data_IF_297989494892
#
_entry.id   IF_297989494892
#
_cell.length_a   1.000
_cell.length_b   1.000
_cell.length_c   1.000
_cell.angle_alpha   90.00
_cell.angle_beta   90.00
_cell.angle_gamma   90.00
#
_symmetry.space_group_name_H-M   'P 1'
#
loop_
_entity.id
_entity.type
_entity.pdbx_description
1 polymer ?
#
# COMPACT_ATOMS: atom_id res chain seq x y z
N UNK A 1 -32.83 -21.38 -60.57
CA UNK A 1 -33.91 -21.41 -59.60
C UNK A 1 -33.50 -21.98 -58.74
N UNK A 2 -33.66 -21.01 -57.89
CA UNK A 2 -34.21 -21.18 -56.14
C UNK A 2 -34.05 -23.03 -55.60
N UNK A 3 -33.50 -23.25 -54.60
CA UNK A 3 -34.04 -23.24 -53.00
C UNK A 3 -32.84 -23.60 -52.05
N UNK A 4 -32.63 -22.79 -51.17
CA UNK A 4 -32.59 -22.59 -49.78
C UNK A 4 -32.12 -23.84 -48.62
N UNK A 5 -30.83 -23.53 -48.73
CA UNK A 5 -30.07 -24.79 -47.25
C UNK A 5 -29.73 -23.20 -46.18
N UNK A 6 -30.93 -24.21 -45.18
CA UNK A 6 -31.10 -23.45 -43.55
C UNK A 6 -29.90 -23.65 -42.33
N UNK A 7 -29.45 -22.27 -42.26
CA UNK A 7 -27.97 -22.41 -41.28
C UNK A 7 -28.61 -21.81 -40.06
N UNK A 8 -28.63 -22.83 -38.89
CA UNK A 8 -28.81 -22.80 -37.44
C UNK A 8 -26.96 -22.23 -37.40
N UNK A 9 -26.80 -21.16 -36.96
CA UNK A 9 -25.70 -20.41 -36.00
C UNK A 9 -26.58 -20.17 -34.71
N UNK A 10 -26.36 -21.23 -33.64
CA UNK A 10 -26.73 -20.72 -32.49
C UNK A 10 -25.30 -20.08 -32.25
N UNK A 11 -25.04 -18.82 -32.15
CA UNK A 11 -24.24 -18.15 -31.18
C UNK A 11 -24.32 -18.45 -29.70
N UNK A 12 -23.39 -19.63 -29.11
CA UNK A 12 -23.23 -19.74 -27.82
C UNK A 12 -22.54 -18.52 -27.30
N UNK A 13 -23.02 -17.41 -26.60
CA UNK A 13 -22.73 -16.51 -25.80
C UNK A 13 -21.57 -16.99 -24.60
N UNK A 14 -20.42 -17.72 -25.14
CA UNK A 14 -19.43 -17.75 -23.80
C UNK A 14 -18.97 -16.61 -23.21
N UNK A 15 -20.01 -16.35 -21.83
CA UNK A 15 -19.94 -15.72 -21.04
C UNK A 15 -18.57 -15.82 -20.23
N UNK A 16 -17.74 -14.76 -20.49
CA UNK A 16 -15.92 -14.62 -20.36
C UNK A 16 -16.39 -14.05 -19.25
N UNK A 17 -15.98 -14.82 -17.74
CA UNK A 17 -16.54 -14.09 -16.56
C UNK A 17 -14.64 -13.22 -16.37
N UNK A 18 -14.25 -12.33 -16.88
CA UNK A 18 -13.54 -11.83 -16.76
C UNK A 18 -13.32 -10.35 -15.55
N UNK A 19 -14.71 -10.37 -14.96
CA UNK A 19 -14.75 -9.14 -14.46
C UNK A 19 -14.84 -9.23 -12.42
N UNK A 20 -14.56 -10.73 -12.11
CA UNK A 20 -14.81 -11.19 -10.75
C UNK A 20 -13.44 -10.68 -9.63
N UNK A 21 -12.56 -10.61 -10.55
CA UNK A 21 -11.31 -10.21 -9.82
C UNK A 21 -11.07 -8.55 -8.87
N UNK A 22 -12.06 -7.53 -9.03
CA UNK A 22 -11.89 -6.04 -8.73
C UNK A 22 -12.49 -5.64 -7.62
N UNK A 23 -13.51 -6.48 -7.29
CA UNK A 23 -14.77 -5.81 -6.08
C UNK A 23 -13.90 -6.46 -4.99
N UNK A 24 -12.89 -7.40 -4.47
CA UNK A 24 -12.28 -7.22 -3.23
C UNK A 24 -11.28 -6.41 -2.70
N UNK A 25 -11.68 -5.14 -3.35
CA UNK A 25 -10.65 -3.70 -3.05
C UNK A 25 -11.57 -3.14 -1.76
N UNK A 26 -10.51 -3.39 -0.55
CA UNK A 26 -10.47 -2.76 0.43
C UNK A 26 -11.32 -2.92 1.97
N UNK A 27 -11.86 -4.55 2.10
CA UNK A 27 -12.47 -4.69 3.19
C UNK A 27 -11.09 -4.33 4.44
N UNK A 28 -11.24 -3.79 5.65
CA UNK A 28 -10.66 -3.34 6.35
C UNK A 28 -9.73 -1.70 5.84
N UNK A 29 -9.52 -1.07 5.33
CA UNK A 29 -9.28 -0.05 5.06
C UNK A 29 -10.89 1.35 4.93
N UNK A 30 -10.19 2.39 6.03
CA UNK A 30 -11.28 3.31 6.50
C UNK A 30 -10.35 4.36 6.28
N UNK A 31 -10.43 5.60 4.68
CA UNK A 31 -9.85 6.83 4.74
C UNK A 31 -7.96 6.31 4.58
N UNK A 32 -7.51 6.94 5.54
CA UNK A 32 -5.89 6.27 5.92
C UNK A 32 -5.55 5.28 6.75
N UNK A 33 -6.70 4.73 7.29
CA UNK A 33 -6.18 3.39 8.26
C UNK A 33 -6.79 2.52 7.72
N UNK A 34 -5.41 1.44 8.05
CA UNK A 34 -5.55 -0.54 7.22
C UNK A 34 -5.83 -0.70 8.90
N UNK A 35 -6.36 -2.09 8.72
CA UNK A 35 -6.54 -2.81 9.99
C UNK A 35 -5.48 -4.04 9.63
N UNK A 36 -5.47 -4.47 11.34
CA UNK A 36 -4.05 -5.46 11.30
C UNK A 36 -4.60 -6.68 10.42
N UNK A 37 -6.09 -7.23 10.11
CA UNK A 37 -6.40 -8.04 9.34
C UNK A 37 -5.85 -7.79 7.76
N UNK A 38 -6.08 -6.42 7.01
CA UNK A 38 -5.89 -6.23 6.04
C UNK A 38 -4.27 -6.10 5.81
N UNK A 39 -3.50 -5.94 6.54
CA UNK A 39 -2.32 -5.92 6.46
C UNK A 39 -1.59 -7.00 6.51
N UNK A 40 -2.11 -8.21 7.26
CA UNK A 40 -2.02 -9.49 7.35
C UNK A 40 -2.13 -10.42 5.91
N UNK A 41 -3.48 -9.62 5.26
CA UNK A 41 -3.57 -10.43 3.81
C UNK A 41 -2.54 -10.12 2.54
N UNK A 42 -1.66 -9.16 3.26
CA UNK A 42 -1.28 -7.83 1.96
C UNK A 42 0.65 -7.95 2.44
N UNK A 43 0.74 -8.78 3.32
CA UNK A 43 2.08 -8.47 3.65
C UNK A 43 3.38 -9.15 2.25
N UNK A 44 2.74 -9.87 1.71
CA UNK A 44 3.48 -10.53 1.04
C UNK A 44 2.77 -9.42 -1.13
N UNK A 45 1.80 -8.78 -1.03
CA UNK A 45 1.76 -7.82 -2.05
C UNK A 45 2.86 -6.83 -2.34
N UNK A 46 3.68 -7.09 -2.98
CA UNK A 46 4.77 -6.56 -3.80
C UNK A 46 4.39 -4.71 -4.12
N UNK A 47 3.13 -4.16 -4.19
CA UNK A 47 2.51 -2.93 -4.41
C UNK A 47 2.15 -2.34 -3.11
N UNK A 48 2.78 -3.10 -1.47
CA UNK A 48 2.99 -2.31 -0.12
C UNK A 48 3.94 -2.24 0.21
N UNK A 49 4.68 -1.32 0.72
CA UNK A 49 5.62 -0.67 1.26
C UNK A 49 5.32 -0.42 2.97
N UNK A 50 5.84 -1.56 3.99
CA UNK A 50 5.79 -1.17 5.00
C UNK A 50 6.44 -0.70 5.74
N UNK A 51 6.38 0.53 6.61
CA UNK A 51 6.89 1.42 7.30
C UNK A 51 7.05 1.69 8.67
N UNK A 52 7.91 1.09 9.55
CA UNK A 52 7.91 1.25 11.16
C UNK A 52 8.75 2.52 11.27
N UNK A 53 8.39 3.22 11.96
CA UNK A 53 8.07 5.08 12.56
C UNK A 53 9.13 4.71 13.74
N UNK A 54 9.81 3.68 14.37
CA UNK A 54 9.91 3.29 15.79
C UNK A 54 10.92 3.70 16.12
N UNK A 55 11.87 3.84 17.37
CA UNK A 55 13.31 3.79 17.10
C UNK A 55 13.87 2.68 16.84
N UNK A 56 15.07 1.82 16.32
CA UNK A 56 15.88 1.15 15.81
C UNK A 56 16.23 0.18 16.67
N UNK A 57 16.30 0.58 17.99
CA UNK A 57 16.14 -0.09 18.87
C UNK A 57 14.75 -1.16 19.01
N UNK A 58 13.67 -0.52 18.90
CA UNK A 58 12.35 -1.55 19.18
C UNK A 58 12.28 -2.06 17.85
N UNK A 59 12.69 -1.42 16.90
CA UNK A 59 12.16 -2.26 15.18
C UNK A 59 12.93 -3.47 16.06
N UNK A 60 14.24 -3.61 15.94
CA UNK A 60 15.53 -4.43 15.91
C UNK A 60 14.58 -5.56 16.91
N UNK A 61 14.16 -5.17 18.01
CA UNK A 61 13.95 -5.70 18.90
C UNK A 61 12.44 -7.03 18.29
N UNK A 62 11.83 -6.50 17.82
CA UNK A 62 10.62 -7.03 16.97
C UNK A 62 9.72 -6.27 15.94
N UNK A 63 9.73 -6.37 15.03
CA UNK A 63 8.80 -5.95 13.93
C UNK A 63 7.85 -6.33 12.89
N UNK A 64 6.68 -6.08 12.20
CA UNK A 64 6.48 -6.83 11.27
C UNK A 64 7.46 -7.17 10.02
N UNK A 65 7.44 -8.61 9.57
CA UNK A 65 8.21 -8.98 8.86
C UNK A 65 8.52 -8.27 7.11
N UNK A 66 9.27 -7.73 6.87
CA UNK A 66 9.10 -7.27 5.20
C UNK A 66 9.15 -5.33 5.64
N UNK A 67 9.00 -5.51 6.95
CA UNK A 67 8.97 -3.83 7.37
C UNK A 67 10.03 -2.87 6.99
N UNK A 68 10.48 -1.81 6.85
CA UNK A 68 11.67 -0.96 6.55
C UNK A 68 11.91 -0.43 7.72
N UNK A 69 12.75 0.11 8.67
CA UNK A 69 12.59 0.97 9.83
C UNK A 69 13.28 2.59 9.43
N UNK A 70 11.81 3.44 9.64
CA UNK A 70 11.97 4.59 9.47
C UNK A 70 12.68 5.10 10.99
N UNK A 71 13.56 4.99 11.50
CA UNK A 71 13.53 5.62 13.02
C UNK A 71 13.37 6.85 12.79
N UNK A 72 12.34 7.47 13.71
CA UNK A 72 11.61 8.75 14.14
C UNK A 72 12.85 10.05 14.12
N UNK A 73 13.54 9.22 15.37
CA UNK A 73 14.93 9.85 15.78
C UNK A 73 16.00 10.58 15.12
N UNK A 74 15.81 9.53 13.67
CA UNK A 74 17.20 9.60 12.88
C UNK A 74 16.94 10.37 11.43
N UNK A 75 15.76 10.41 11.41
CA UNK A 75 14.82 10.84 10.03
C UNK A 75 13.38 11.48 10.12
N UNK A 76 12.63 11.78 11.35
CA UNK A 76 11.41 12.76 11.40
C UNK A 76 11.98 14.21 12.18
N UNK A 77 13.20 14.56 12.38
CA UNK A 77 13.51 15.43 13.05
C UNK A 77 13.45 16.49 12.41
N UNK A 78 14.32 16.76 10.57
CA UNK A 78 14.10 17.86 9.61
C UNK A 78 13.76 16.99 8.66
N UNK A 79 12.50 17.79 7.78
CA UNK A 79 12.49 17.31 6.34
C UNK A 79 13.97 17.68 5.61
N UNK A 80 14.25 17.09 4.66
CA UNK A 80 15.57 16.93 3.19
C UNK A 80 14.98 17.66 2.33
N UNK A 81 16.03 18.50 1.07
CA UNK A 81 15.77 18.88 0.29
C UNK A 81 15.59 17.16 -0.56
N UNK A 82 14.65 17.69 -1.30
CA UNK A 82 13.43 17.11 -2.43
C UNK A 82 14.45 15.90 -3.35
N UNK A 83 15.37 15.95 -3.88
CA UNK A 83 16.25 15.05 -4.53
C UNK A 83 17.00 14.09 -3.32
N UNK A 84 17.36 14.51 -2.21
CA UNK A 84 17.88 13.46 -1.08
C UNK A 84 16.87 12.31 -0.55
N UNK A 85 15.87 12.92 -0.29
CA UNK A 85 14.18 12.32 0.30
C UNK A 85 13.86 11.64 -1.25
N UNK A 86 14.04 11.73 -2.46
CA UNK A 86 13.42 10.91 -3.45
C UNK A 86 14.39 9.78 -3.49
N UNK A 87 15.62 9.88 -3.37
CA UNK A 87 16.86 8.61 -3.18
C UNK A 87 16.65 8.08 -2.47
N UNK A 88 16.56 8.72 -1.14
CA UNK A 88 16.12 7.14 -0.07
C UNK A 88 15.04 6.75 -0.05
N UNK A 89 13.59 6.88 -0.86
CA UNK A 89 12.38 6.45 -0.51
C UNK A 89 12.34 5.64 -1.81
N UNK A 90 13.53 5.76 -3.18
CA UNK A 90 13.39 4.51 -3.94
C UNK A 90 14.19 3.68 -3.81
N UNK A 91 15.27 4.13 -2.44
CA UNK A 91 15.97 2.86 -2.02
C UNK A 91 15.34 1.98 -1.30
N UNK A 92 13.97 2.61 -0.33
CA UNK A 92 13.20 1.87 0.38
C UNK A 92 12.00 0.66 -0.53
N UNK A 93 12.42 1.03 -2.30
CA UNK A 93 11.12 0.47 -2.97
C UNK A 93 9.79 1.31 -2.97
N UNK A 94 9.67 2.63 -2.52
CA UNK A 94 9.05 3.78 -2.64
C UNK A 94 8.97 4.08 -3.53
N UNK A 95 7.62 3.82 -4.70
CA UNK A 95 7.54 4.88 -6.24
C UNK A 95 6.26 4.92 -5.99
N UNK A 96 6.21 5.99 -7.40
CA UNK A 96 4.43 6.10 -7.14
C UNK A 96 3.68 4.87 -7.90
N UNK A 97 2.25 5.02 -7.40
CA UNK A 97 1.44 3.69 -7.01
C UNK A 97 1.60 2.71 -5.91
N UNK A 98 2.81 2.64 -5.34
CA UNK A 98 2.93 2.07 -4.10
C UNK A 98 1.70 2.72 -2.92
N UNK A 99 0.97 1.50 -2.05
CA UNK A 99 0.59 2.06 -1.31
C UNK A 99 1.49 1.97 -0.22
N UNK A 100 1.68 2.62 0.97
CA UNK A 100 2.58 2.93 2.06
C UNK A 100 1.42 2.81 3.63
N UNK A 101 1.88 1.84 3.96
CA UNK A 101 1.53 1.33 5.71
C UNK A 101 2.41 1.94 6.51
N UNK A 102 1.94 2.91 7.76
CA UNK A 102 3.16 3.04 8.52
C UNK A 102 2.51 2.46 9.70
N UNK A 103 3.38 2.10 10.85
CA UNK A 103 3.03 1.84 12.03
C UNK A 103 4.20 2.36 12.91
N UNK A 104 3.91 1.94 14.37
CA UNK A 104 4.75 2.33 15.37
C UNK A 104 4.10 1.26 16.34
N UNK A 105 4.46 1.37 17.38
CA UNK A 105 4.43 0.84 18.82
C UNK A 105 3.26 0.99 19.25
N UNK A 106 1.74 1.72 18.99
CA UNK A 106 0.52 2.12 19.12
C UNK A 106 0.18 2.82 19.82
N UNK A 107 -0.25 3.88 19.69
CA UNK A 107 -0.69 5.06 20.84
C UNK A 107 0.07 6.18 20.90
N UNK A 108 1.30 6.01 19.65
CA UNK A 108 2.21 7.26 19.79
C UNK A 108 2.07 8.30 18.80
N UNK A 109 2.54 9.37 18.41
CA UNK A 109 2.45 10.36 17.39
C UNK A 109 3.45 9.71 16.12
N UNK A 110 4.62 8.53 16.09
CA UNK A 110 5.19 8.52 15.04
C UNK A 110 4.99 7.89 14.02
N UNK A 111 4.66 7.49 13.80
CA UNK A 111 3.57 6.57 12.48
C UNK A 111 3.09 7.80 11.58
N UNK A 112 2.34 8.76 12.50
CA UNK A 112 1.81 9.62 12.10
C UNK A 112 2.73 11.25 11.24
N UNK A 113 3.82 11.34 12.47
CA UNK A 113 4.72 12.17 11.98
C UNK A 113 5.27 12.03 10.63
N UNK A 114 5.32 10.59 10.35
CA UNK A 114 5.88 10.39 9.01
C UNK A 114 5.21 10.42 8.21
N UNK A 115 3.92 9.94 7.65
CA UNK A 115 2.38 10.53 7.18
C UNK A 115 2.78 11.76 6.64
N UNK A 116 2.84 12.89 7.73
CA UNK A 116 2.75 14.15 7.44
C UNK A 116 4.18 14.58 6.67
N UNK A 117 5.51 13.67 6.91
CA UNK A 117 6.59 14.39 6.33
C UNK A 117 5.99 13.51 4.71
N UNK A 118 5.34 12.33 4.05
CA UNK A 118 5.70 12.28 3.11
C UNK A 118 4.15 12.80 2.56
N UNK A 119 3.04 13.10 3.21
CA UNK A 119 2.05 14.47 2.53
C UNK A 119 2.68 15.87 1.99
N UNK A 120 3.46 15.90 3.14
CA UNK A 120 4.76 17.21 2.46
C UNK A 120 5.40 17.37 1.54
N UNK A 121 5.60 15.90 1.29
CA UNK A 121 6.77 15.42 0.08
C UNK A 121 5.81 15.00 -1.25
N UNK A 122 4.62 15.32 -1.18
CA UNK A 122 3.46 15.57 -2.36
C UNK A 122 3.00 13.90 -2.59
N UNK A 123 3.56 12.84 -1.71
CA UNK A 123 2.56 11.89 -1.88
C UNK A 123 1.35 11.68 -1.66
N UNK A 124 0.28 11.06 -2.67
CA UNK A 124 -0.96 11.13 -2.84
C UNK A 124 -1.42 10.69 -1.12
N UNK A 125 -2.26 11.35 -0.92
CA UNK A 125 -2.75 11.12 0.85
C UNK A 125 -3.90 9.64 0.29
N UNK A 126 -4.13 9.05 -0.90
CA UNK A 126 -5.21 8.07 -0.78
C UNK A 126 -4.06 7.03 -0.66
N UNK A 127 -2.83 7.14 -0.99
CA UNK A 127 -2.04 5.44 -0.88
C UNK A 127 -0.92 5.92 0.13
N UNK A 128 -1.31 6.63 1.30
CA UNK A 128 -0.90 7.03 2.16
C UNK A 128 -1.64 5.89 3.73
N UNK A 129 -1.14 4.96 4.62
CA UNK A 129 -1.96 4.56 5.55
C UNK A 129 -0.68 4.37 6.94
N UNK A 130 -1.97 4.55 7.80
CA UNK A 130 -1.75 3.94 9.33
C UNK A 130 -2.12 2.47 9.55
N UNK A 131 -1.36 2.01 10.43
CA UNK A 131 -1.94 0.83 11.11
C UNK A 131 -2.70 1.34 12.15
N UNK A 132 -3.83 0.73 12.17
CA UNK A 132 -4.91 0.90 13.14
C UNK A 132 -4.88 -0.70 14.07
N UNK A 133 -4.49 -0.64 15.04
CA UNK A 133 -4.14 -1.64 16.14
C UNK A 133 -4.58 -1.97 17.39
#
# INVERSE_FOLDING_TARGET
MTNVLRYCFLLAIAGCPLTAHLVMAEEGVKGNLVTVGWLEKNLKNADVVILDASPSQIYTAKHIPGAINYDIFTYGVQELPIAEIEKRLQAWGISPGKKIVMYDQGGTYMATRLLFSLDYYGFPPKDLYILDG
#
